data_IF_528483710617
#
_entry.id   IF_528483710617
#
_cell.length_a   1.000
_cell.length_b   1.000
_cell.length_c   1.000
_cell.angle_alpha   90.00
_cell.angle_beta   90.00
_cell.angle_gamma   90.00
#
_symmetry.space_group_name_H-M   'P 1'
#
loop_
_entity.id
_entity.type
_entity.pdbx_description
1 polymer ?
#
# COMPACT_ATOMS: atom_id res chain seq x y z
N UNK A 1 71.06 12.15 10.03
CA UNK A 1 70.19 13.07 10.35
C UNK A 1 68.75 13.12 9.61
N UNK A 2 67.52 12.40 10.49
CA UNK A 2 66.20 12.02 10.02
C UNK A 2 65.41 13.29 9.93
N UNK A 3 64.95 13.35 8.72
CA UNK A 3 63.66 13.52 7.91
C UNK A 3 62.37 13.23 8.70
N UNK A 4 61.77 13.71 9.55
CA UNK A 4 60.03 13.37 9.83
C UNK A 4 59.35 13.42 8.86
N UNK A 5 58.43 12.29 7.87
CA UNK A 5 57.55 12.00 7.63
C UNK A 5 56.64 12.31 8.00
N UNK A 6 55.75 13.09 8.59
CA UNK A 6 54.12 13.24 9.40
C UNK A 6 53.42 13.07 8.45
N UNK A 7 52.71 12.23 8.55
CA UNK A 7 52.05 11.43 7.84
C UNK A 7 50.37 12.16 8.34
N UNK A 8 49.51 13.11 7.97
CA UNK A 8 48.27 13.41 7.87
C UNK A 8 47.63 12.56 7.36
N UNK A 9 47.05 11.83 8.97
CA UNK A 9 45.48 10.94 8.17
C UNK A 9 44.24 11.82 8.08
N UNK A 10 43.93 12.05 6.94
CA UNK A 10 42.70 12.43 6.26
C UNK A 10 41.16 11.54 7.23
N UNK A 11 40.87 11.95 7.69
CA UNK A 11 39.55 11.25 8.08
C UNK A 11 38.60 11.36 7.35
N UNK A 12 38.38 10.79 6.58
CA UNK A 12 37.00 10.32 5.42
C UNK A 12 35.68 10.49 6.42
N UNK A 13 35.15 11.47 6.58
CA UNK A 13 33.72 11.35 7.24
C UNK A 13 32.57 10.97 5.91
N UNK A 14 32.07 9.18 5.90
CA UNK A 14 31.06 8.76 5.52
C UNK A 14 29.92 9.73 5.98
N UNK A 15 28.76 9.99 4.75
CA UNK A 15 27.75 10.64 4.46
C UNK A 15 27.07 9.64 5.20
N UNK A 16 26.55 9.68 6.07
CA UNK A 16 25.15 8.46 6.72
C UNK A 16 24.26 8.89 5.99
N UNK A 17 24.16 7.82 4.84
CA UNK A 17 23.07 7.95 3.53
C UNK A 17 21.40 7.55 4.58
N UNK A 18 20.55 8.36 4.56
CA UNK A 18 19.15 8.36 5.32
C UNK A 18 18.62 6.80 4.24
N UNK A 19 18.56 5.83 4.97
CA UNK A 19 18.02 4.27 3.87
C UNK A 19 16.29 5.15 4.11
N UNK A 20 15.69 4.88 3.37
CA UNK A 20 14.16 5.41 2.86
C UNK A 20 13.51 4.11 3.51
N UNK A 21 12.25 4.93 4.56
CA UNK A 21 11.81 3.88 5.58
C UNK A 21 11.13 3.44 4.21
N UNK A 22 10.86 2.27 3.69
CA UNK A 22 9.77 1.63 3.54
C UNK A 22 8.64 1.51 4.42
N UNK A 23 7.59 2.49 3.87
CA UNK A 23 6.24 2.28 4.18
C UNK A 23 5.48 1.19 4.60
N UNK A 24 6.19 0.46 6.16
CA UNK A 24 5.49 -1.00 6.08
C UNK A 24 3.84 -0.71 6.04
N UNK A 25 3.28 -1.85 5.80
CA UNK A 25 1.32 -1.86 6.22
C UNK A 25 1.47 -2.32 7.70
N UNK A 26 0.88 -1.97 8.20
CA UNK A 26 0.76 -2.03 9.77
C UNK A 26 -0.57 -2.43 9.84
N UNK A 27 -0.87 -3.69 10.50
CA UNK A 27 -2.01 -3.83 11.06
C UNK A 27 -2.54 -3.38 12.36
N UNK A 28 -3.87 -2.19 11.79
CA UNK A 28 -4.23 -1.25 13.02
C UNK A 28 -5.49 -1.65 13.76
N UNK A 29 -6.18 -3.06 13.54
CA UNK A 29 -6.87 -3.56 14.29
C UNK A 29 -7.32 -4.95 13.55
N UNK A 30 -7.82 -5.73 14.37
CA UNK A 30 -8.14 -7.15 13.79
C UNK A 30 -9.57 -7.15 14.99
N UNK A 31 -10.44 -7.78 14.01
CA UNK A 31 -11.73 -7.87 14.96
C UNK A 31 -12.29 -9.75 14.48
N UNK A 32 -12.76 -10.34 15.41
CA UNK A 32 -12.68 -11.83 15.96
C UNK A 32 -14.76 -11.63 15.65
N UNK A 33 -14.75 -12.62 14.06
CA UNK A 33 -16.05 -12.37 14.28
C UNK A 33 -16.86 -13.90 14.38
N UNK A 34 -16.14 -14.87 15.04
CA UNK A 34 -16.72 -15.88 15.20
C UNK A 34 -15.64 -16.87 16.43
N UNK A 35 -16.33 -17.70 17.00
CA UNK A 35 -15.55 -18.84 17.88
C UNK A 35 -14.64 -19.77 17.45
N UNK A 36 -13.83 -19.72 15.92
CA UNK A 36 -13.14 -19.92 15.55
C UNK A 36 -11.89 -19.90 15.18
N UNK A 37 -12.22 -18.88 15.49
CA UNK A 37 -10.94 -17.57 15.37
C UNK A 37 -10.61 -17.08 13.77
N UNK A 38 -11.97 -16.91 13.13
CA UNK A 38 -11.47 -15.69 12.56
C UNK A 38 -11.73 -14.36 12.80
N UNK A 39 -10.94 -13.70 11.74
CA UNK A 39 -10.87 -12.53 12.00
C UNK A 39 -11.18 -11.49 10.97
N UNK A 40 -11.90 -10.54 10.89
CA UNK A 40 -11.44 -9.01 10.07
C UNK A 40 -10.22 -8.55 10.71
N UNK A 41 -9.47 -8.55 9.27
CA UNK A 41 -8.04 -7.37 9.80
C UNK A 41 -8.42 -6.25 9.20
N UNK A 42 -7.82 -5.21 9.67
CA UNK A 42 -7.45 -3.89 9.21
C UNK A 42 -5.89 -3.41 9.04
N UNK A 43 -5.59 -3.37 8.04
CA UNK A 43 -4.13 -2.60 7.71
C UNK A 43 -4.17 -1.29 6.95
N UNK A 44 -3.36 -0.67 7.71
CA UNK A 44 -2.75 0.78 7.27
C UNK A 44 -1.95 0.90 5.99
N UNK A 45 -2.15 1.38 5.26
CA UNK A 45 -1.22 1.31 3.88
C UNK A 45 -0.91 2.89 3.57
N UNK A 46 0.30 3.37 3.18
CA UNK A 46 0.32 4.66 2.45
C UNK A 46 0.87 4.45 1.54
N UNK A 47 -0.17 5.51 0.41
CA UNK A 47 0.83 5.52 -1.51
C UNK A 47 1.84 6.28 -1.40
N UNK A 48 2.97 5.11 -1.87
CA UNK A 48 4.23 5.41 -2.25
C UNK A 48 4.55 6.62 -2.83
N UNK A 49 3.87 7.06 -3.96
CA UNK A 49 4.17 8.40 -4.67
C UNK A 49 2.71 9.20 -4.26
N UNK A 50 2.21 9.33 -3.52
CA UNK A 50 1.35 10.03 -2.39
C UNK A 50 1.26 9.82 -1.53
N UNK A 51 2.32 10.49 -0.47
CA UNK A 51 2.29 10.34 0.78
C UNK A 51 1.01 11.41 1.57
N UNK A 52 0.19 11.98 1.55
CA UNK A 52 -0.54 12.58 1.67
C UNK A 52 -1.72 11.75 1.83
N UNK A 53 -1.94 10.48 1.35
CA UNK A 53 -3.10 9.52 1.39
C UNK A 53 -2.78 8.50 1.82
N UNK A 54 -3.57 7.91 3.05
CA UNK A 54 -3.93 6.20 3.61
C UNK A 54 -4.79 5.93 3.46
N UNK A 55 -4.52 4.70 2.66
CA UNK A 55 -5.52 4.02 2.77
C UNK A 55 -5.93 2.77 3.66
N UNK A 56 -7.04 2.76 4.20
CA UNK A 56 -7.19 1.52 5.19
C UNK A 56 -7.63 0.44 4.23
N UNK A 57 -7.29 -0.94 4.27
CA UNK A 57 -7.62 -2.02 3.83
C UNK A 57 -8.47 -3.06 4.81
N UNK A 58 -9.30 -3.40 4.81
CA UNK A 58 -10.07 -4.41 5.73
C UNK A 58 -10.40 -5.62 4.68
N UNK A 59 -10.07 -6.61 5.15
CA UNK A 59 -9.89 -8.37 5.12
C UNK A 59 -10.54 -9.42 5.72
N UNK A 60 -10.69 -10.64 5.35
CA UNK A 60 -11.04 -11.61 6.22
C UNK A 60 -10.46 -12.19 5.98
N UNK A 61 -9.67 -12.91 7.43
CA UNK A 61 -8.22 -13.90 7.93
C UNK A 61 -9.35 -15.23 8.52
N UNK A 62 -8.95 -16.44 7.95
CA UNK A 62 -9.41 -17.67 8.41
C UNK A 62 -8.38 -18.22 9.25
N UNK A 63 -8.71 -18.81 10.59
CA UNK A 63 -7.88 -19.97 11.43
C UNK A 63 -7.44 -20.63 10.60
N UNK A 64 -6.22 -20.95 11.38
CA UNK A 64 -5.46 -22.60 11.08
C UNK A 64 -6.15 -23.58 10.67
N UNK A 65 -6.95 -23.60 11.48
CA UNK A 65 -7.69 -25.10 11.26
C UNK A 65 -8.70 -25.02 10.13
N UNK A 66 -9.55 -23.96 10.29
CA UNK A 66 -10.48 -23.57 9.14
C UNK A 66 -9.78 -23.99 7.59
N UNK A 67 -8.75 -23.61 7.60
CA UNK A 67 -7.97 -23.50 6.35
C UNK A 67 -7.17 -25.11 5.81
N UNK A 68 -7.05 -25.32 7.00
CA UNK A 68 -6.70 -27.13 7.37
C UNK A 68 -7.99 -27.84 6.51
N UNK A 69 -8.89 -27.80 7.02
CA UNK A 69 -10.45 -28.35 6.84
C UNK A 69 -11.11 -28.08 5.06
N UNK A 70 -10.76 -26.94 4.68
CA UNK A 70 -11.71 -26.60 3.34
C UNK A 70 -10.68 -26.51 1.95
N UNK A 71 -9.88 -27.15 2.46
CA UNK A 71 -8.74 -27.24 0.94
C UNK A 71 -8.94 -25.73 0.51
N UNK A 72 -8.89 -24.70 0.61
CA UNK A 72 -8.87 -23.27 0.01
C UNK A 72 -8.50 -22.16 0.84
N UNK A 73 -6.88 -22.48 0.63
CA UNK A 73 -5.34 -21.80 1.37
C UNK A 73 -5.70 -20.39 1.62
N UNK A 74 -6.26 -19.77 0.21
CA UNK A 74 -6.52 -18.25 -0.23
C UNK A 74 -7.63 -17.79 0.08
N UNK A 75 -7.71 -16.51 0.99
CA UNK A 75 -9.40 -15.48 1.20
C UNK A 75 -9.36 -15.06 -0.52
N UNK A 76 -10.37 -15.31 -0.35
CA UNK A 76 -11.21 -14.38 -1.75
C UNK A 76 -10.71 -13.22 -1.59
N UNK A 77 -9.78 -12.55 -2.52
CA UNK A 77 -9.25 -11.16 -2.38
C UNK A 77 -10.42 -10.16 -2.56
N UNK A 78 -11.71 -10.87 -3.20
CA UNK A 78 -12.63 -9.83 -3.45
C UNK A 78 -13.72 -9.71 -2.43
N UNK A 79 -13.56 -10.33 -1.24
CA UNK A 79 -14.44 -9.79 0.26
C UNK A 79 -13.39 -8.85 0.69
N UNK A 80 -13.15 -7.92 0.24
CA UNK A 80 -12.43 -6.94 1.12
C UNK A 80 -12.88 -5.58 0.64
N UNK A 81 -12.37 -4.91 1.73
CA UNK A 81 -12.58 -3.12 1.62
C UNK A 81 -11.49 -2.27 1.39
N UNK A 82 -11.56 -1.35 1.04
CA UNK A 82 -10.81 -0.25 0.99
C UNK A 82 -11.17 0.88 1.08
N UNK A 83 -10.46 1.68 1.96
CA UNK A 83 -11.20 3.43 2.43
C UNK A 83 -9.99 4.15 2.43
N UNK A 84 -9.83 4.83 1.30
CA UNK A 84 -8.44 5.87 1.30
C UNK A 84 -9.20 7.26 1.92
N UNK A 85 -8.00 7.84 2.72
CA UNK A 85 -8.25 9.10 3.37
C UNK A 85 -7.13 9.86 3.20
N UNK A 86 -7.44 11.70 2.67
CA UNK A 86 -5.63 12.32 3.61
C UNK A 86 -5.84 12.66 4.98
N UNK A 87 -4.55 12.22 4.98
CA UNK A 87 -3.29 12.60 6.07
C UNK A 87 -2.34 13.45 5.90
N UNK A 88 -2.92 13.79 4.77
CA UNK A 88 -1.33 15.20 4.48
C UNK A 88 -1.70 16.05 3.31
N UNK A 89 -0.89 16.68 2.69
CA UNK A 89 -0.65 17.38 1.60
C UNK A 89 -0.19 16.41 0.31
N UNK A 90 -1.28 16.81 -0.66
CA UNK A 90 -0.85 16.27 -1.68
C UNK A 90 -0.22 16.51 -3.04
N UNK A 91 0.95 15.82 -3.02
CA UNK A 91 1.69 16.13 -4.46
C UNK A 91 1.49 15.05 -5.78
N UNK A 92 1.01 15.09 -6.88
CA UNK A 92 0.76 14.15 -8.09
C UNK A 92 1.93 14.32 -8.81
N UNK A 93 3.32 15.34 -8.64
CA UNK A 93 3.95 15.50 -10.18
C UNK A 93 4.72 14.24 -10.09
N UNK A 94 4.57 12.72 -9.93
CA UNK A 94 4.84 11.79 -9.72
C UNK A 94 4.53 10.45 -10.59
N UNK A 95 2.63 11.03 -10.60
CA UNK A 95 2.02 10.13 -10.87
C UNK A 95 1.55 9.80 -12.54
N UNK A 96 1.08 8.37 -12.69
CA UNK A 96 0.64 8.23 -14.46
C UNK A 96 -0.62 8.60 -14.36
N UNK A 97 -1.04 9.02 -14.71
CA UNK A 97 -2.56 9.59 -15.38
C UNK A 97 -3.00 8.80 -16.53
N UNK A 98 -2.43 7.85 -17.33
CA UNK A 98 -3.23 7.22 -17.91
C UNK A 98 -4.67 6.26 -17.86
N UNK A 99 -5.17 6.15 -19.23
CA UNK A 99 -6.95 5.21 -19.06
C UNK A 99 -7.11 4.33 -18.07
N UNK A 100 -6.35 3.59 -18.16
CA UNK A 100 -6.20 2.50 -16.98
C UNK A 100 -5.57 2.36 -15.36
N UNK A 101 -5.08 3.76 -15.18
CA UNK A 101 -4.74 4.33 -14.01
C UNK A 101 -3.34 3.50 -13.73
N UNK A 102 -2.86 4.11 -12.28
CA UNK A 102 -1.41 3.26 -11.84
C UNK A 102 -1.66 2.17 -10.70
N UNK A 103 -0.57 1.39 -11.16
CA UNK A 103 -0.72 0.12 -9.77
C UNK A 103 -0.25 0.81 -8.79
N UNK A 104 -0.78 1.27 -7.27
CA UNK A 104 -0.32 1.45 -6.37
C UNK A 104 0.65 0.77 -5.38
N UNK A 105 0.12 -0.80 -5.46
CA UNK A 105 0.48 -1.90 -4.77
C UNK A 105 1.02 -2.60 -5.70
N UNK A 106 2.06 -3.27 -5.83
CA UNK A 106 2.79 -4.22 -6.61
C UNK A 106 3.15 -5.58 -5.64
N UNK A 107 2.82 -6.49 -5.47
CA UNK A 107 2.81 -7.74 -5.28
C UNK A 107 3.86 -8.12 -4.35
N UNK A 108 4.33 -8.22 -2.60
CA UNK A 108 5.30 -8.10 -1.54
C UNK A 108 5.53 -7.98 -0.51
N UNK A 109 3.99 -7.70 -0.06
CA UNK A 109 4.26 -7.83 1.15
C UNK A 109 3.39 -8.95 2.29
N UNK A 110 2.28 -9.43 1.71
CA UNK A 110 1.84 -10.19 2.33
C UNK A 110 1.54 -11.91 1.28
N UNK A 111 1.63 -13.11 1.32
CA UNK A 111 0.68 -13.85 1.10
C UNK A 111 -1.04 -13.60 0.79
N UNK A 112 -1.42 -13.01 0.93
CA UNK A 112 -3.02 -12.87 0.76
C UNK A 112 -2.85 -11.80 0.08
N UNK A 113 -2.04 -10.73 0.16
CA UNK A 113 -1.68 -9.55 -0.87
C UNK A 113 -1.74 -10.19 -2.63
N UNK A 114 -0.93 -11.52 -2.76
CA UNK A 114 -1.22 -11.93 -4.13
C UNK A 114 -2.35 -11.50 -4.87
N UNK A 115 -3.16 -11.97 -4.55
CA UNK A 115 -4.84 -12.15 -5.03
C UNK A 115 -5.35 -10.78 -4.77
N UNK A 116 -5.20 -9.07 -4.72
CA UNK A 116 -5.68 -7.97 -4.75
C UNK A 116 -4.66 -7.06 -5.37
N UNK A 117 -5.60 -6.42 -6.38
CA UNK A 117 -4.79 -5.07 -6.74
C UNK A 117 -5.37 -3.74 -6.86
N UNK A 118 -4.58 -2.84 -6.56
CA UNK A 118 -4.96 -1.47 -5.99
C UNK A 118 -4.42 -0.69 -6.90
N UNK A 119 -5.45 0.11 -7.74
CA UNK A 119 -5.51 1.09 -8.82
C UNK A 119 -5.39 2.55 -8.34
N UNK A 120 -4.67 3.30 -8.61
CA UNK A 120 -4.83 4.90 -8.50
C UNK A 120 -5.38 5.54 -9.90
N UNK A 121 -5.82 6.27 -9.87
CA UNK A 121 -6.92 6.63 -11.08
C UNK A 121 -6.71 8.37 -10.81
N UNK A 122 -6.21 9.36 -11.34
CA UNK A 122 -6.79 10.00 -11.16
C UNK A 122 -8.16 10.84 -12.14
N UNK A 123 -8.89 11.26 -11.57
CA UNK A 123 -10.06 12.03 -12.34
C UNK A 123 -10.05 13.44 -11.92
N UNK A 124 -9.40 14.49 -13.47
CA UNK A 124 -8.84 15.41 -13.82
C UNK A 124 -10.31 16.31 -13.84
N UNK A 125 -11.22 16.06 -14.35
CA UNK A 125 -12.62 16.85 -14.39
C UNK A 125 -13.18 17.12 -12.72
N UNK A 126 -13.37 16.30 -11.94
CA UNK A 126 -14.13 15.76 -10.88
C UNK A 126 -12.59 16.42 -9.38
N UNK A 127 -11.65 16.85 -9.92
CA UNK A 127 -10.23 16.69 -8.87
C UNK A 127 -10.13 15.42 -8.11
N UNK A 128 -10.24 14.55 -8.54
CA UNK A 128 -10.47 13.44 -7.23
C UNK A 128 -9.30 12.47 -7.30
N UNK A 129 -8.57 11.53 -6.42
CA UNK A 129 -7.74 10.60 -6.51
C UNK A 129 -9.24 9.22 -6.43
N UNK A 130 -9.32 8.15 -7.01
CA UNK A 130 -10.20 6.96 -7.29
C UNK A 130 -9.17 6.04 -6.84
N UNK A 131 -9.25 5.36 -5.61
CA UNK A 131 -8.61 3.84 -5.59
C UNK A 131 -9.22 2.47 -5.43
N UNK A 132 -9.25 1.99 -6.84
CA UNK A 132 -10.03 0.81 -7.07
C UNK A 132 -8.82 -0.69 -6.20
N UNK A 133 -9.78 -1.37 -5.53
CA UNK A 133 -9.20 -2.44 -4.96
C UNK A 133 -9.97 -3.80 -6.02
N UNK A 134 -9.14 -4.47 -6.71
CA UNK A 134 -9.79 -5.65 -7.06
C UNK A 134 -9.22 -6.84 -7.44
N UNK A 135 -9.63 -8.00 -8.12
CA UNK A 135 -8.71 -9.32 -7.82
C UNK A 135 -7.92 -8.95 -8.96
N UNK A 136 -6.61 -9.59 -8.93
CA UNK A 136 -5.60 -9.76 -9.82
C UNK A 136 -5.65 -11.19 -10.50
N UNK A 137 -6.92 -11.84 -9.90
CA UNK A 137 -7.17 -13.63 -10.35
C UNK A 137 -7.55 -13.07 -12.06
N UNK A 138 -6.43 -13.09 -13.28
CA UNK A 138 -7.49 -13.71 -14.44
C UNK A 138 -8.56 -14.81 -14.43
N UNK A 139 -8.23 -15.44 -14.05
CA UNK A 139 -8.82 -17.05 -14.35
C UNK A 139 -10.48 -16.64 -14.35
N UNK A 140 -11.34 -16.04 -13.57
CA UNK A 140 -12.53 -16.18 -13.68
C UNK A 140 -13.28 -14.50 -13.28
N UNK A 141 -12.34 -13.64 -13.51
CA UNK A 141 -12.78 -12.38 -14.52
C UNK A 141 -13.34 -11.81 -12.61
N UNK A 142 -13.16 -11.07 -11.43
CA UNK A 142 -12.90 -10.13 -10.49
C UNK A 142 -14.23 -9.23 -10.83
N UNK A 143 -15.27 -9.48 -10.49
CA UNK A 143 -16.81 -9.03 -10.89
C UNK A 143 -16.90 -8.14 -9.22
N UNK A 144 -16.16 -8.72 -8.42
CA UNK A 144 -16.02 -8.08 -6.77
C UNK A 144 -15.08 -6.88 -6.66
N UNK A 145 -15.01 -5.87 -6.34
CA UNK A 145 -14.52 -4.83 -6.54
C UNK A 145 -15.22 -3.51 -5.04
N UNK A 146 -13.59 -3.49 -4.95
CA UNK A 146 -14.30 -2.14 -3.85
C UNK A 146 -13.22 -0.87 -4.31
N UNK A 147 -14.28 0.59 -3.77
CA UNK A 147 -13.78 2.19 -4.28
C UNK A 147 -13.55 2.88 -3.16
N UNK A 148 -12.50 3.73 -3.10
CA UNK A 148 -12.57 5.10 -2.48
C UNK A 148 -12.00 5.93 -3.32
N UNK A 149 -12.70 7.02 -2.63
CA UNK A 149 -12.35 8.38 -3.15
C UNK A 149 -11.63 9.51 -2.29
N UNK A 150 -10.53 10.35 -2.50
CA UNK A 150 -9.94 11.39 -1.79
C UNK A 150 -10.16 12.42 -2.69
N UNK A 151 -10.76 13.57 -2.24
CA UNK A 151 -10.71 14.83 -2.79
C UNK A 151 -9.43 15.92 -2.74
N UNK A 152 -9.29 16.32 -3.85
CA UNK A 152 -8.13 17.36 -4.11
C UNK A 152 -8.62 18.42 -3.89
N UNK A 153 -8.26 19.36 -3.03
CA UNK A 153 -8.08 21.01 -2.91
C UNK A 153 -6.94 21.85 -3.29
N UNK A 154 -7.74 22.91 -3.24
CA UNK A 154 -6.91 24.15 -4.96
C UNK A 154 -5.70 23.94 -4.10
N UNK A 155 -4.91 23.72 -2.90
CA UNK A 155 -3.74 23.63 -2.78
C UNK A 155 -2.56 22.39 -3.15
N UNK A 156 -3.43 21.25 -3.71
CA UNK A 156 -2.44 20.25 -4.17
C UNK A 156 -2.54 19.98 -5.20
N UNK A 157 -0.75 20.05 -5.47
CA UNK A 157 -0.14 20.08 -7.12
C UNK A 157 -1.00 18.83 -7.80
N UNK A 158 -1.49 19.48 -8.75
CA UNK A 158 -1.87 18.35 -10.44
C UNK A 158 -0.92 18.15 -10.69
N UNK A 159 -0.95 16.88 -11.70
CA UNK A 159 -0.21 15.91 -12.02
C UNK A 159 1.28 16.93 -13.48
#
# INVERSE_FOLDING_TARGET
MMRRIAAAMALAALPLTALPTAAAAEEVARVGVDWVGNDVIVEAIQDPKVSGVTCHLAYFSRSVLDRLSQGNWFEDPSNSAIQCTRTGPIDLSQIETGDDGEKVFSEGRSLIFKSLSVRRIYDAENRVLIYLAHSAELSEGSAKMSLATVPLTQDDKAP
#
